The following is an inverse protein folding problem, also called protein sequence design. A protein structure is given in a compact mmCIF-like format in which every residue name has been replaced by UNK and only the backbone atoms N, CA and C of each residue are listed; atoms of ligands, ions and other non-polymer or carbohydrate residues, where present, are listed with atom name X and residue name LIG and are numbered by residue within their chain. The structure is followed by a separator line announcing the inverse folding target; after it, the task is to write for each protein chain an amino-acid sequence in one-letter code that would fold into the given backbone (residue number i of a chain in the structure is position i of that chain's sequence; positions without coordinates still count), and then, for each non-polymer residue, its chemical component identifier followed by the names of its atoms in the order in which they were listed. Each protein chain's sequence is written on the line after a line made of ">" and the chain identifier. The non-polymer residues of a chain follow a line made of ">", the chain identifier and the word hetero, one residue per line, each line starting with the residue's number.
data_IF_161768344104
#
_entry.id   IF_161768344104
#
_cell.length_a   1.000
_cell.length_b   1.000
_cell.length_c   1.000
_cell.angle_alpha   90.00
_cell.angle_beta   90.00
_cell.angle_gamma   90.00
#
_symmetry.space_group_name_H-M   'P 1'
#
loop_
_entity.id
_entity.type
_entity.pdbx_description
1 polymer ?
#
# COMPACT_ATOMS: atom_id res chain seq x y z
N UNK A 1 3.23 -96.44 41.55
CA UNK A 1 2.01 -95.81 41.16
C UNK A 1 2.46 -94.82 41.74
N UNK A 2 2.99 -93.65 40.89
CA UNK A 2 2.62 -91.79 40.69
C UNK A 2 2.79 -91.42 40.03
N UNK A 3 2.27 -91.19 39.26
CA UNK A 3 2.19 -89.74 38.10
C UNK A 3 1.47 -88.80 38.55
N UNK A 4 1.62 -87.65 38.71
CA UNK A 4 1.12 -86.32 38.93
C UNK A 4 0.70 -85.46 37.37
N UNK A 5 -0.68 -85.24 37.22
CA UNK A 5 -1.04 -84.69 36.40
C UNK A 5 -1.13 -83.56 36.80
N UNK A 6 -0.41 -82.40 35.66
CA UNK A 6 -0.54 -80.86 35.93
C UNK A 6 -1.90 -80.66 35.25
N UNK A 7 -2.67 -79.77 36.07
CA UNK A 7 -3.89 -78.55 35.25
C UNK A 7 -3.17 -77.63 34.46
N UNK A 8 -3.20 -77.25 33.07
CA UNK A 8 -3.17 -76.22 32.64
C UNK A 8 -4.25 -75.30 32.81
N UNK A 9 -4.34 -73.99 33.60
CA UNK A 9 -5.54 -73.64 33.27
C UNK A 9 -5.66 -72.07 32.32
N UNK A 10 -6.66 -72.63 31.77
CA UNK A 10 -6.85 -71.21 30.93
C UNK A 10 -7.15 -69.86 31.28
N UNK A 11 -6.71 -68.67 31.14
CA UNK A 11 -6.69 -67.44 31.50
C UNK A 11 -7.69 -67.02 30.17
N UNK A 12 -8.53 -66.11 30.63
CA UNK A 12 -9.86 -65.28 29.47
C UNK A 12 -9.35 -64.05 29.32
N UNK A 13 -9.12 -63.59 27.74
CA UNK A 13 -8.90 -62.87 27.34
C UNK A 13 -9.67 -61.46 27.62
N UNK A 14 -9.12 -60.50 28.28
CA UNK A 14 -10.11 -59.32 28.09
C UNK A 14 -10.19 -58.62 26.86
N UNK A 15 -11.14 -57.92 25.77
CA UNK A 15 -10.85 -57.21 25.31
C UNK A 15 -11.07 -55.38 25.62
N UNK A 16 -9.70 -55.10 25.56
CA UNK A 16 -10.09 -53.39 26.04
C UNK A 16 -10.12 -52.78 25.07
N UNK A 17 -11.94 -52.19 24.53
CA UNK A 17 -12.13 -51.43 23.62
C UNK A 17 -11.52 -50.12 24.02
N UNK A 18 -10.29 -49.31 23.24
CA UNK A 18 -9.99 -48.31 22.87
C UNK A 18 -11.03 -47.19 22.32
N UNK A 19 -11.89 -46.43 22.91
CA UNK A 19 -12.48 -45.58 22.79
C UNK A 19 -11.48 -44.03 22.27
N UNK A 20 -11.11 -44.36 20.50
CA UNK A 20 -9.71 -43.59 19.98
C UNK A 20 -10.70 -42.09 19.90
N UNK A 21 -10.91 -41.12 21.24
CA UNK A 21 -11.58 -39.92 20.75
C UNK A 21 -10.71 -38.88 19.65
N UNK A 22 -10.84 -39.15 18.29
CA UNK A 22 -10.19 -38.58 17.43
C UNK A 22 -10.81 -37.34 17.70
N UNK A 23 -10.35 -36.10 18.39
CA UNK A 23 -9.92 -34.70 18.47
C UNK A 23 -9.73 -34.37 17.53
N UNK A 24 -10.19 -34.14 16.11
CA UNK A 24 -10.67 -33.15 14.93
C UNK A 24 -10.48 -31.60 15.63
N UNK A 25 -9.55 -31.44 15.97
CA UNK A 25 -9.56 -29.69 16.11
C UNK A 25 -9.83 -29.24 14.66
N UNK A 26 -10.74 -28.79 14.86
CA UNK A 26 -11.52 -27.72 13.60
C UNK A 26 -10.52 -26.59 14.39
N UNK A 27 -9.68 -26.63 12.99
CA UNK A 27 -8.95 -25.13 13.15
C UNK A 27 -9.52 -24.33 12.53
N UNK A 28 -10.44 -23.19 13.10
CA UNK A 28 -11.21 -22.38 12.68
C UNK A 28 -10.72 -21.42 11.79
N UNK A 29 -11.11 -21.33 11.00
CA UNK A 29 -10.67 -19.98 10.04
C UNK A 29 -10.19 -18.45 10.95
N UNK A 30 -9.23 -18.44 11.44
CA UNK A 30 -9.20 -17.23 12.27
C UNK A 30 -9.36 -16.17 11.12
N UNK A 31 -9.74 -15.07 11.31
CA UNK A 31 -9.50 -14.00 10.01
C UNK A 31 -8.49 -13.61 9.69
N UNK A 32 -7.97 -13.33 8.60
CA UNK A 32 -6.77 -13.24 7.87
C UNK A 32 -6.28 -11.76 8.81
N UNK A 33 -4.74 -11.20 9.22
CA UNK A 33 -4.64 -10.06 9.45
C UNK A 33 -5.25 -9.14 8.14
N UNK A 34 -5.45 -7.57 8.64
CA UNK A 34 -5.37 -6.58 7.50
C UNK A 34 -4.21 -5.99 6.60
N UNK A 35 -3.14 -6.40 8.00
CA UNK A 35 -2.06 -5.90 7.27
C UNK A 35 -1.01 -7.19 7.55
N UNK A 36 -0.82 -7.61 6.14
CA UNK A 36 0.17 -9.03 6.12
C UNK A 36 1.44 -9.09 6.85
N UNK A 37 2.55 -10.00 6.47
CA UNK A 37 3.78 -10.08 6.74
C UNK A 37 4.63 -8.37 6.24
N UNK A 38 4.28 -8.40 4.91
CA UNK A 38 4.78 -7.35 4.15
C UNK A 38 4.48 -6.42 4.26
N UNK A 39 3.95 -5.86 5.20
CA UNK A 39 2.96 -4.31 5.63
C UNK A 39 3.24 -3.94 6.87
N UNK A 40 4.31 -3.44 7.95
CA UNK A 40 4.05 -3.33 9.23
C UNK A 40 3.74 -2.03 9.51
N UNK A 41 2.12 -1.67 10.43
CA UNK A 41 2.20 -0.20 10.77
C UNK A 41 2.84 0.28 11.46
N UNK A 42 3.14 1.61 10.78
CA UNK A 42 3.56 2.83 11.41
C UNK A 42 4.05 2.85 12.48
N UNK A 43 2.58 2.86 13.22
CA UNK A 43 2.74 2.97 14.66
C UNK A 43 3.18 1.79 15.50
N UNK A 44 3.60 0.60 14.93
CA UNK A 44 4.66 -0.64 15.22
C UNK A 44 6.16 -0.36 15.14
N UNK A 45 5.96 0.36 14.14
CA UNK A 45 7.65 0.39 13.94
C UNK A 45 7.72 1.92 12.97
N UNK A 46 8.06 3.02 14.17
CA UNK A 46 8.49 4.70 13.75
C UNK A 46 9.39 4.82 14.33
N UNK A 47 10.78 3.83 14.29
CA UNK A 47 12.08 3.34 14.63
C UNK A 47 12.98 4.79 13.44
N UNK A 48 12.56 4.82 12.23
CA UNK A 48 12.83 5.24 11.38
C UNK A 48 12.46 6.79 11.49
N UNK A 49 11.32 7.45 11.81
CA UNK A 49 11.13 8.86 12.05
C UNK A 49 11.61 9.39 13.56
N UNK A 50 12.44 8.47 14.33
CA UNK A 50 12.61 8.92 15.44
C UNK A 50 13.87 9.18 15.64
N UNK A 51 14.91 8.96 14.47
CA UNK A 51 16.29 8.82 14.33
C UNK A 51 16.73 9.42 13.28
N UNK A 52 15.94 9.55 12.03
CA UNK A 52 15.87 9.93 10.60
C UNK A 52 15.45 11.28 10.42
N UNK A 53 15.76 12.44 9.63
CA UNK A 53 15.40 13.40 9.27
C UNK A 53 13.46 13.32 9.22
N UNK A 54 13.61 12.46 7.86
CA UNK A 54 12.29 12.07 7.52
C UNK A 54 11.16 12.90 6.77
N UNK A 55 12.05 14.04 5.78
CA UNK A 55 11.70 14.66 5.31
C UNK A 55 10.64 14.70 4.56
N UNK A 56 9.92 13.56 3.98
CA UNK A 56 8.84 13.59 3.05
C UNK A 56 7.26 13.45 3.63
N UNK A 57 7.82 12.64 5.26
CA UNK A 57 6.74 12.18 6.02
C UNK A 57 6.23 13.75 6.89
N UNK A 58 7.07 14.40 7.31
CA UNK A 58 6.89 15.53 7.72
C UNK A 58 6.26 16.65 6.59
N UNK A 59 6.60 16.53 5.49
CA UNK A 59 5.73 17.22 4.70
C UNK A 59 4.61 17.03 4.24
N UNK A 60 4.59 15.64 4.04
CA UNK A 60 3.20 15.11 3.42
C UNK A 60 2.38 14.96 4.90
N UNK A 61 2.24 13.79 5.57
CA UNK A 61 1.78 13.47 6.65
C UNK A 61 0.39 14.14 7.19
N UNK A 62 0.93 15.58 7.63
CA UNK A 62 -0.24 16.22 8.24
C UNK A 62 -1.51 16.77 6.73
N UNK A 63 -0.85 16.66 5.41
CA UNK A 63 -1.81 17.05 4.11
C UNK A 63 -2.76 15.67 3.50
N UNK A 64 -1.89 14.60 3.88
CA UNK A 64 -2.50 13.05 3.47
C UNK A 64 -3.85 12.90 4.36
N UNK A 65 -4.94 12.60 3.64
CA UNK A 65 -6.16 12.89 4.04
C UNK A 65 -6.94 11.74 3.39
N UNK A 66 -7.96 11.04 4.39
CA UNK A 66 -8.64 9.76 3.60
C UNK A 66 -9.22 9.88 2.36
N UNK A 67 -9.20 9.27 1.21
CA UNK A 67 -10.14 9.02 0.19
C UNK A 67 -11.36 9.35 0.42
N UNK A 68 -12.39 10.40 -0.19
CA UNK A 68 -13.67 10.66 0.30
C UNK A 68 -14.83 9.79 -0.40
N UNK A 69 -14.13 9.11 -1.19
CA UNK A 69 -15.08 8.04 -2.18
C UNK A 69 -14.31 6.74 -2.28
N UNK A 70 -14.78 5.67 -2.35
CA UNK A 70 -14.47 4.10 -2.61
C UNK A 70 -13.48 4.05 -4.00
N UNK A 71 -13.37 5.16 -4.83
CA UNK A 71 -12.58 5.21 -6.00
C UNK A 71 -11.67 6.75 -6.09
N UNK A 72 -11.47 7.32 -4.97
CA UNK A 72 -11.00 8.74 -5.25
C UNK A 72 -9.54 8.48 -4.57
N UNK A 73 -8.80 7.16 -4.62
CA UNK A 73 -7.59 7.32 -4.37
C UNK A 73 -6.06 8.14 -5.17
N UNK A 74 -6.70 8.45 -6.38
CA UNK A 74 -5.77 9.01 -6.96
C UNK A 74 -5.64 10.55 -7.01
N UNK A 75 -7.27 11.65 -6.51
CA UNK A 75 -7.41 12.55 -6.36
C UNK A 75 -7.20 12.74 -4.60
N UNK A 76 -6.81 11.53 -4.03
CA UNK A 76 -6.61 12.10 -2.81
C UNK A 76 -5.17 11.91 -2.34
N UNK A 77 -4.28 11.18 -3.06
CA UNK A 77 -2.64 11.56 -3.33
C UNK A 77 -1.95 12.68 -4.01
N UNK A 78 -2.39 12.61 -4.59
CA UNK A 78 -2.75 13.98 -5.61
C UNK A 78 -2.43 15.42 -4.66
N UNK A 79 -4.24 15.58 -4.12
CA UNK A 79 -4.48 16.94 -3.43
C UNK A 79 -2.71 16.38 -2.10
N UNK A 80 -2.74 15.30 -1.60
CA UNK A 80 -2.00 15.34 -0.12
C UNK A 80 -0.60 15.71 -0.66
N UNK A 81 -0.21 15.37 -1.70
CA UNK A 81 1.77 15.46 -2.47
C UNK A 81 1.45 16.87 -2.41
N UNK A 82 0.34 17.93 -3.46
CA UNK A 82 0.62 19.09 -3.97
C UNK A 82 0.34 19.84 -2.74
N UNK A 83 -0.45 19.82 -1.57
CA UNK A 83 -0.60 20.43 -0.49
C UNK A 83 0.84 20.28 0.65
N UNK A 84 1.30 18.83 0.36
CA UNK A 84 2.62 18.99 1.11
C UNK A 84 3.81 19.83 0.28
N UNK A 85 3.78 19.87 -1.19
CA UNK A 85 4.85 20.49 -1.59
C UNK A 85 4.48 22.04 -1.33
N UNK A 86 3.10 22.45 -1.00
CA UNK A 86 3.00 24.03 -0.62
C UNK A 86 3.39 24.11 0.51
N UNK A 87 2.85 23.33 1.23
CA UNK A 87 3.21 23.33 2.92
C UNK A 87 2.06 24.29 3.51
N UNK A 88 2.09 24.86 4.56
CA UNK A 88 1.22 25.79 4.93
C UNK A 88 2.31 26.89 5.37
N UNK A 89 1.93 28.66 4.69
CA UNK A 89 2.69 29.84 5.12
C UNK A 89 2.16 30.11 6.16
N UNK A 90 3.27 30.74 6.53
CA UNK A 90 2.53 31.30 8.54
C UNK A 90 1.85 32.34 8.82
N UNK A 91 1.32 32.70 7.40
CA UNK A 91 0.20 34.28 7.09
C UNK A 91 -1.20 33.63 6.00
N UNK A 92 -1.11 32.31 5.88
CA UNK A 92 -1.86 31.52 5.19
C UNK A 92 -3.26 32.83 5.53
N UNK A 93 -3.90 33.21 4.44
CA UNK A 93 -5.82 33.33 4.77
C UNK A 93 -6.26 32.08 4.01
N UNK A 94 -6.03 31.49 3.00
CA UNK A 94 -6.49 30.38 2.15
C UNK A 94 -6.80 28.91 2.75
N UNK A 95 -7.67 28.14 2.97
CA UNK A 95 -7.73 27.05 3.61
C UNK A 95 -6.45 26.10 2.36
N UNK A 96 -6.04 25.23 3.19
CA UNK A 96 -5.89 24.02 2.53
C UNK A 96 -6.31 23.82 1.75
N UNK A 97 -6.21 23.11 0.58
CA UNK A 97 -7.42 22.54 -0.41
C UNK A 97 -7.68 20.92 -0.37
N UNK A 98 -9.15 20.78 -0.31
CA UNK A 98 -9.47 19.51 -0.02
C UNK A 98 -9.80 18.84 -1.48
N UNK A 99 -10.02 17.23 -1.23
CA UNK A 99 -9.99 17.39 -2.47
C UNK A 99 -11.11 17.30 -3.61
N UNK A 100 -12.20 17.53 -3.21
CA UNK A 100 -13.38 18.21 -3.97
C UNK A 100 -12.92 19.79 -4.36
N UNK A 101 -12.48 20.21 -3.74
CA UNK A 101 -12.16 21.64 -4.28
C UNK A 101 -11.05 21.26 -5.61
N UNK A 102 -10.37 20.33 -5.46
CA UNK A 102 -8.86 19.99 -6.37
C UNK A 102 -9.46 19.58 -7.37
N UNK A 103 -10.91 18.92 -7.47
CA UNK A 103 -11.34 18.54 -9.07
C UNK A 103 -12.39 19.87 -9.23
N UNK A 104 -12.67 20.27 -8.40
CA UNK A 104 -13.21 22.11 -9.16
C UNK A 104 -12.13 22.31 -9.36
N UNK A 105 -11.11 22.49 -9.04
CA UNK A 105 -10.06 23.84 -9.55
C UNK A 105 -9.48 23.14 -10.60
N UNK A 106 -9.22 21.52 -10.87
CA UNK A 106 -8.45 21.08 -12.29
C UNK A 106 -9.86 21.07 -13.41
N UNK A 107 -11.68 20.73 -13.21
CA UNK A 107 -12.27 21.35 -13.64
C UNK A 107 -12.46 19.90 -15.21
N UNK A 108 -11.70 18.62 -14.35
CA UNK A 108 -11.70 17.95 -15.37
C UNK A 108 -12.67 16.74 -15.41
N UNK A 109 -13.37 17.00 -16.58
CA UNK A 109 -14.48 15.53 -16.35
C UNK A 109 -14.76 14.10 -15.96
N UNK A 110 -13.44 13.68 -16.91
CA UNK A 110 -13.24 12.37 -16.82
C UNK A 110 -13.08 12.18 -15.12
N UNK A 111 -11.61 12.76 -14.56
CA UNK A 111 -11.25 12.71 -13.35
C UNK A 111 -12.89 12.86 -12.43
N UNK A 112 -13.29 14.14 -12.48
CA UNK A 112 -14.25 13.39 -11.43
C UNK A 112 -15.26 12.31 -11.57
N UNK A 113 -15.34 12.08 -12.63
CA UNK A 113 -16.26 10.81 -13.46
C UNK A 113 -15.49 9.80 -12.51
N UNK A 114 -14.35 9.55 -12.67
CA UNK A 114 -13.75 8.01 -12.30
C UNK A 114 -13.43 8.35 -10.42
N UNK A 115 -13.37 9.40 -9.89
CA UNK A 115 -12.97 9.57 -8.63
C UNK A 115 -14.69 9.39 -8.01
N UNK A 116 -15.88 9.73 -8.58
CA UNK A 116 -16.83 9.96 -7.72
C UNK A 116 -17.11 7.98 -7.36
N UNK A 117 -18.14 8.26 -6.67
CA UNK A 117 -18.62 6.80 -5.94
C UNK A 117 -18.60 5.44 -6.75
N UNK A 118 -18.24 4.17 -6.52
CA UNK A 118 -18.23 3.32 -7.07
C UNK A 118 -17.90 3.69 -8.90
N UNK A 119 -16.66 4.81 -9.28
CA UNK A 119 -16.02 4.82 -10.52
C UNK A 119 -14.91 3.64 -10.66
N UNK A 120 -14.19 3.79 -11.68
CA UNK A 120 -13.34 2.04 -12.37
C UNK A 120 -11.99 3.36 -11.85
N UNK A 121 -11.62 4.03 -10.99
CA UNK A 121 -10.39 4.33 -10.48
C UNK A 121 -9.50 5.16 -12.19
N UNK A 122 -8.61 4.90 -11.78
CA UNK A 122 -7.64 5.79 -12.60
C UNK A 122 -6.64 4.43 -12.92
N UNK A 123 -6.28 5.01 -14.63
CA UNK A 123 -4.66 4.09 -14.76
C UNK A 123 -3.47 4.48 -14.83
N UNK A 124 -2.63 4.10 -14.72
CA UNK A 124 -1.09 4.92 -14.38
C UNK A 124 -1.10 6.33 -15.40
N UNK A 125 -1.39 5.67 -16.41
CA UNK A 125 -1.50 7.03 -17.88
C UNK A 125 -2.22 8.37 -16.84
N UNK A 126 -3.16 8.07 -16.49
CA UNK A 126 -4.37 8.98 -16.43
C UNK A 126 -3.89 9.44 -15.11
N UNK A 127 -3.26 8.49 -13.83
CA UNK A 127 -2.40 9.67 -12.60
C UNK A 127 -1.48 10.56 -13.23
N UNK A 128 -0.52 10.41 -14.24
CA UNK A 128 0.68 11.11 -14.79
C UNK A 128 -0.08 12.21 -15.03
N UNK A 129 -0.78 12.10 -15.90
CA UNK A 129 -1.74 13.14 -16.57
C UNK A 129 -2.82 14.15 -15.63
N UNK A 130 -3.11 13.65 -14.84
CA UNK A 130 -4.25 14.26 -13.75
C UNK A 130 -3.60 15.11 -12.98
N UNK A 131 -2.29 14.11 -12.42
CA UNK A 131 -1.04 15.20 -11.82
C UNK A 131 -0.85 16.46 -12.14
N UNK A 132 -0.37 16.28 -13.79
CA UNK A 132 0.07 17.45 -14.23
C UNK A 132 -0.89 18.65 -14.56
N UNK A 133 -2.26 18.22 -14.17
CA UNK A 133 -3.36 19.22 -15.04
C UNK A 133 -3.82 19.57 -13.65
N UNK A 134 -3.21 19.14 -12.15
CA UNK A 134 -3.70 19.73 -11.06
C UNK A 134 -2.10 20.65 -10.68
N UNK A 135 -0.94 20.18 -10.77
CA UNK A 135 0.00 21.33 -10.51
C UNK A 135 -0.45 22.64 -11.65
N UNK A 136 -0.94 22.46 -12.42
CA UNK A 136 -1.43 23.58 -14.12
C UNK A 136 -2.18 24.08 -12.66
N UNK A 137 -3.60 24.12 -12.74
CA UNK A 137 -4.61 24.22 -12.39
C UNK A 137 -4.23 24.78 -10.84
N UNK A 138 -2.95 24.64 -9.77
CA UNK A 138 -2.77 24.97 -8.71
C UNK A 138 -1.55 26.05 -8.77
N UNK A 139 -1.40 26.26 -9.98
CA UNK A 139 -0.34 27.59 -10.28
C UNK A 139 0.98 27.19 -10.08
N UNK A 140 1.44 25.82 -10.08
CA UNK A 140 2.51 25.40 -9.89
C UNK A 140 3.57 24.90 -10.65
N UNK A 141 3.34 26.09 -11.82
CA UNK A 141 4.05 25.99 -13.05
C UNK A 141 5.88 25.77 -13.09
N UNK A 142 6.53 25.60 -11.74
CA UNK A 142 7.70 25.29 -11.42
C UNK A 142 7.99 23.96 -11.00
N UNK A 143 7.08 23.31 -11.26
CA UNK A 143 7.04 21.34 -10.84
C UNK A 143 6.61 21.53 -12.32
N UNK A 144 7.20 19.77 -12.58
CA UNK A 144 6.93 18.91 -13.67
C UNK A 144 6.29 16.91 -12.61
N UNK A 145 6.53 16.59 -13.58
CA UNK A 145 6.00 14.86 -13.87
C UNK A 145 6.92 14.34 -14.42
N UNK A 146 7.96 13.12 -13.42
CA UNK A 146 8.38 12.46 -14.31
C UNK A 146 8.12 11.17 -13.59
N UNK A 147 8.01 9.88 -14.51
CA UNK A 147 8.19 8.31 -14.01
C UNK A 147 9.14 7.39 -13.93
N UNK A 148 8.44 7.09 -12.76
CA UNK A 148 9.42 5.25 -12.94
C UNK A 148 8.80 4.17 -13.04
N UNK A 149 7.97 3.58 -14.46
CA UNK A 149 7.07 2.45 -14.49
C UNK A 149 8.25 1.10 -14.39
N UNK A 150 8.31 0.40 -13.72
CA UNK A 150 8.99 -0.74 -13.71
C UNK A 150 8.62 -1.73 -14.89
N UNK A 151 9.52 -2.42 -15.61
CA UNK A 151 9.05 -3.27 -16.50
C UNK A 151 9.30 -4.96 -16.19
N UNK A 152 10.68 -5.26 -15.60
CA UNK A 152 10.51 -6.41 -14.78
C UNK A 152 10.85 -6.76 -13.73
N UNK A 153 11.01 -8.10 -12.90
CA UNK A 153 11.24 -8.07 -11.66
C UNK A 153 13.19 -8.50 -11.58
N UNK A 154 14.36 -7.57 -11.52
CA UNK A 154 15.18 -7.51 -11.51
C UNK A 154 15.83 -7.08 -10.88
N UNK A 155 17.10 -7.04 -9.85
CA UNK A 155 17.80 -6.21 -9.53
C UNK A 155 18.21 -4.56 -10.18
N UNK A 156 18.43 -4.63 -11.44
CA UNK A 156 18.48 -3.41 -12.08
C UNK A 156 16.86 -2.23 -11.47
N UNK A 157 16.47 -2.72 -12.22
CA UNK A 157 15.14 -2.34 -12.00
C UNK A 157 14.65 -2.56 -10.16
N UNK A 158 14.80 -2.89 -9.39
CA UNK A 158 15.11 -2.64 -7.96
C UNK A 158 16.08 -1.93 -7.51
N UNK A 159 17.24 -0.94 -7.95
CA UNK A 159 18.67 -0.22 -7.87
C UNK A 159 18.01 0.67 -8.34
N UNK A 160 17.18 0.77 -9.30
CA UNK A 160 16.57 2.39 -9.95
C UNK A 160 15.48 2.50 -9.05
N UNK A 161 14.55 1.91 -8.37
CA UNK A 161 13.82 2.51 -7.58
C UNK A 161 13.94 2.72 -6.09
N UNK A 162 15.20 2.01 -5.97
CA UNK A 162 15.98 2.25 -4.55
C UNK A 162 16.97 3.70 -4.64
N UNK A 163 17.46 4.06 -6.07
CA UNK A 163 17.90 5.31 -6.25
C UNK A 163 16.61 6.03 -6.27
N UNK A 164 15.60 5.81 -6.67
CA UNK A 164 14.45 7.44 -7.17
C UNK A 164 14.00 7.46 -5.45
N UNK A 165 13.75 6.96 -4.76
CA UNK A 165 13.19 6.72 -3.39
C UNK A 165 14.74 7.38 -2.70
N UNK A 166 15.36 6.79 -2.27
CA UNK A 166 17.08 7.58 -2.09
C UNK A 166 16.92 8.96 -2.07
N UNK A 167 17.04 9.33 -3.49
CA UNK A 167 16.67 10.76 -4.33
C UNK A 167 15.50 11.44 -3.50
N UNK A 168 14.29 10.48 -3.52
CA UNK A 168 12.99 11.95 -2.98
C UNK A 168 13.42 12.45 -1.42
N UNK A 169 14.30 10.82 -0.58
CA UNK A 169 14.23 11.31 1.02
C UNK A 169 15.04 12.01 1.24
N UNK A 170 15.99 12.51 0.35
CA UNK A 170 16.65 13.58 0.68
C UNK A 170 16.51 15.35 0.88
N UNK A 171 15.41 15.34 0.64
CA UNK A 171 14.56 16.27 0.94
C UNK A 171 13.20 16.57 1.05
N UNK A 172 12.61 18.05 0.98
CA UNK A 172 11.04 17.64 1.11
C UNK A 172 10.73 18.82 -0.09
N UNK A 173 11.32 18.76 -0.82
CA UNK A 173 10.99 20.05 -2.50
C UNK A 173 10.22 18.94 -3.60
N UNK A 174 10.12 17.77 -3.36
CA UNK A 174 9.51 16.78 -4.48
C UNK A 174 8.73 15.73 -3.53
N UNK A 175 7.51 14.97 -4.49
CA UNK A 175 7.09 14.33 -3.83
C UNK A 175 6.80 12.83 -4.78
N UNK A 176 6.67 11.95 -4.46
CA UNK A 176 6.43 10.37 -4.83
C UNK A 176 5.23 10.01 -4.74
N UNK A 177 4.49 9.93 -5.81
CA UNK A 177 3.11 8.85 -5.70
C UNK A 177 3.60 7.86 -6.12
N UNK A 178 2.78 6.85 -5.22
CA UNK A 178 2.63 5.15 -6.14
C UNK A 178 1.26 4.78 -6.23
N UNK A 179 1.64 3.99 -7.72
CA UNK A 179 0.57 3.11 -8.15
C UNK A 179 0.88 2.06 -8.03
N UNK A 180 0.41 1.02 -7.35
CA UNK A 180 0.44 -0.50 -7.04
C UNK A 180 -0.52 -0.90 -6.62
N UNK A 181 -0.57 -2.67 -6.76
CA UNK A 181 -1.26 -3.32 -6.77
C UNK A 181 -1.15 -3.37 -4.94
N UNK A 182 -2.44 -3.59 -4.39
CA UNK A 182 -2.27 -2.76 -2.86
C UNK A 182 -2.53 -4.60 -2.05
N UNK A 183 -3.08 -5.80 -2.77
CA UNK A 183 -2.77 -7.03 -2.18
C UNK A 183 -1.40 -7.49 -2.19
N UNK A 184 -1.03 -7.03 -2.86
CA UNK A 184 0.65 -7.87 -2.91
C UNK A 184 1.37 -7.47 -2.00
N UNK A 185 1.20 -5.98 -1.37
CA UNK A 185 1.92 -5.29 0.12
C UNK A 185 0.69 -6.05 1.19
N UNK A 186 -0.84 -5.95 1.19
CA UNK A 186 -1.30 -6.48 2.77
C UNK A 186 -1.84 -7.12 3.10
N UNK A 187 -1.82 -7.94 1.52
CA UNK A 187 -2.26 -9.35 1.48
C UNK A 187 -4.09 -9.43 1.49
N UNK A 188 -4.92 -8.65 1.76
CA UNK A 188 -5.96 -8.22 2.30
C UNK A 188 -7.14 -8.09 0.82
N UNK A 189 -7.06 -6.63 -0.01
CA UNK A 189 -7.48 -6.46 -1.14
C UNK A 189 -6.96 -6.62 -2.27
N UNK A 190 -6.91 -7.46 -2.90
CA UNK A 190 -6.26 -6.92 -4.53
C UNK A 190 -6.74 -6.50 -5.62
N UNK A 191 -6.33 -5.33 -5.37
CA UNK A 191 -6.30 -4.56 -6.56
C UNK A 191 -5.79 -2.93 -7.01
N UNK A 192 -5.76 -2.33 -7.66
CA UNK A 192 -4.88 -1.17 -8.39
C UNK A 192 -5.06 -0.26 -7.60
N UNK A 193 -4.30 0.79 -6.52
CA UNK A 193 -4.15 1.63 -5.71
C UNK A 193 -3.21 2.63 -5.44
N UNK A 194 -3.48 3.98 -5.65
CA UNK A 194 -2.79 5.03 -5.28
C UNK A 194 -2.67 5.58 -4.23
N UNK A 195 -1.32 5.87 -3.35
CA UNK A 195 -0.89 6.56 -2.67
C UNK A 195 0.48 7.43 -2.53
N UNK A 196 0.97 8.00 -1.32
CA UNK A 196 2.06 8.84 -1.50
C UNK A 196 3.21 7.96 0.03
N UNK A 197 4.40 8.26 -1.42
CA UNK A 197 5.64 7.68 -0.32
C UNK A 197 5.84 9.23 0.87
N UNK A 198 5.69 8.11 1.75
CA UNK A 198 5.94 9.00 3.32
C UNK A 198 7.50 8.97 3.16
N UNK A 199 8.14 8.07 3.29
CA UNK A 199 9.74 7.89 3.77
C UNK A 199 10.46 6.59 3.23
N UNK A 200 11.58 6.71 2.80
CA UNK A 200 12.77 5.68 2.38
C UNK A 200 13.88 5.49 3.42
N UNK A 201 13.54 4.24 4.13
CA UNK A 201 14.56 3.57 5.17
C UNK A 201 15.15 2.66 4.47
N UNK A 202 16.99 3.62 3.70
CA UNK A 202 17.49 2.82 3.09
C UNK A 202 18.62 1.50 3.68
N UNK A 203 18.25 2.10 5.09
CA UNK A 203 19.14 0.88 5.99
C UNK A 203 18.78 -0.40 6.29
N UNK A 204 16.95 -0.42 6.53
CA UNK A 204 16.47 -1.38 6.68
C UNK A 204 15.51 -1.75 5.38
N UNK A 205 15.93 -1.09 4.23
CA UNK A 205 15.10 -1.13 2.74
C UNK A 205 13.71 -1.29 2.33
N UNK A 206 13.28 -0.19 3.22
CA UNK A 206 11.75 -0.31 3.21
C UNK A 206 11.13 0.77 3.05
N UNK A 207 10.05 1.16 2.35
CA UNK A 207 9.33 2.80 2.20
C UNK A 207 8.20 2.76 2.91
N UNK A 208 7.99 3.34 3.62
CA UNK A 208 6.76 3.89 4.53
C UNK A 208 5.63 4.57 3.03
N UNK A 209 4.37 3.79 2.78
CA UNK A 209 3.48 4.25 2.31
C UNK A 209 2.36 4.94 2.76
N UNK A 210 2.02 6.20 2.67
CA UNK A 210 1.08 7.24 3.49
C UNK A 210 -0.36 7.03 2.96
N UNK A 211 -0.64 5.89 3.58
CA UNK A 211 -2.24 5.23 2.95
C UNK A 211 -3.46 6.09 2.63
N UNK A 212 -3.87 6.67 1.56
CA UNK A 212 -5.51 7.64 1.45
C UNK A 212 -6.55 6.63 1.73
N UNK A 213 -6.90 5.71 2.10
CA UNK A 213 -7.51 4.66 1.79
C UNK A 213 -7.42 4.29 3.46
N UNK A 214 -8.07 4.66 4.06
CA UNK A 214 -7.78 5.53 5.69
C UNK A 214 -9.24 4.77 6.37
N UNK A 215 -10.21 5.05 5.38
CA UNK A 215 -11.38 3.64 5.91
C UNK A 215 -10.84 2.41 6.16
N UNK A 216 -9.61 1.30 5.72
CA UNK A 216 -9.43 0.30 6.09
C UNK A 216 -7.90 0.00 6.30
N UNK A 217 -7.18 1.06 6.29
CA UNK A 217 -5.64 0.87 6.67
C UNK A 217 -5.24 2.13 6.95
N UNK A 218 -4.03 2.01 7.81
CA UNK A 218 -2.78 3.22 8.16
C UNK A 218 -2.00 3.47 7.48
N UNK A 219 -1.22 3.96 7.37
CA UNK A 219 0.51 4.33 7.15
C UNK A 219 0.96 2.78 7.69
N UNK A 220 2.07 2.27 6.59
CA UNK A 220 2.46 1.11 6.69
C UNK A 220 3.89 0.97 5.60
N UNK A 221 4.94 0.39 6.46
CA UNK A 221 5.99 0.51 6.00
C UNK A 221 5.94 -1.09 4.78
N UNK A 222 6.53 -0.96 4.30
CA UNK A 222 6.63 -2.75 3.17
C UNK A 222 8.16 -2.75 2.50
N UNK A 223 9.06 -3.92 2.63
CA UNK A 223 10.22 -3.68 1.54
C UNK A 223 10.36 -3.32 0.08
N UNK A 224 11.55 -2.59 -0.26
CA UNK A 224 11.44 -2.60 -1.41
C UNK A 224 11.24 -3.62 -2.85
N UNK A 225 11.71 -4.81 -2.22
CA UNK A 225 11.11 -5.99 -3.70
C UNK A 225 9.88 -6.27 -3.44
N UNK A 226 9.37 -6.22 -2.41
CA UNK A 226 7.56 -6.11 -2.05
C UNK A 226 7.00 -5.53 -3.22
N UNK A 227 7.81 -4.02 -2.95
CA UNK A 227 6.97 -2.91 -3.45
C UNK A 227 7.25 -2.73 -5.00
N UNK A 228 8.34 -3.10 -5.49
CA UNK A 228 8.69 -3.89 -7.12
C UNK A 228 7.50 -4.53 -7.27
N UNK A 229 7.16 -5.73 -6.35
CA UNK A 229 6.61 -6.67 -7.34
C UNK A 229 4.84 -6.06 -7.06
N UNK A 230 4.35 -5.31 -6.33
CA UNK A 230 3.65 -4.93 -5.94
C UNK A 230 3.15 -3.56 -7.62
N UNK A 231 4.16 -3.23 -7.97
CA UNK A 231 3.95 -2.19 -8.77
C UNK A 231 4.02 -3.16 -10.14
N UNK A 232 4.53 -4.18 -10.28
CA UNK A 232 4.79 -5.23 -11.52
C UNK A 232 3.49 -5.75 -11.75
N UNK A 233 2.29 -6.32 -10.63
CA UNK A 233 1.36 -6.91 -10.62
C UNK A 233 0.27 -6.61 -11.37
N UNK A 234 -0.06 -7.29 -12.50
CA UNK A 234 -1.24 -6.40 -13.54
C UNK A 234 -2.28 -6.56 -12.73
N UNK A 235 -3.42 -5.57 -12.87
CA UNK A 235 -4.57 -5.78 -12.25
C UNK A 235 -5.58 -6.90 -13.38
N UNK A 236 -5.93 -7.42 -12.12
CA UNK A 236 -6.78 -8.53 -12.68
C UNK A 236 -8.46 -8.52 -13.42
N UNK A 237 -8.81 -9.05 -14.44
CA UNK A 237 -10.30 -8.91 -14.72
C UNK A 237 -11.28 -8.33 -13.96
N UNK A 238 -11.33 -8.70 -12.95
CA UNK A 238 -12.03 -8.14 -12.18
C UNK A 238 -12.79 -6.40 -11.88
N UNK A 239 -11.40 -5.88 -12.54
CA UNK A 239 -11.28 -4.06 -12.54
C UNK A 239 -11.73 -4.13 -13.85
N UNK A 240 -11.87 -4.16 -14.74
CA UNK A 240 -12.75 -4.54 -15.92
C UNK A 240 -11.80 -3.20 -16.48
N UNK A 241 -11.87 -2.46 -16.71
CA UNK A 241 -10.82 -1.20 -17.55
C UNK A 241 -9.58 -1.11 -17.48
N UNK A 242 -9.62 -1.46 -16.26
CA UNK A 242 -7.75 -0.98 -15.44
C UNK A 242 -7.41 -2.84 -15.76
N UNK A 243 -8.11 -3.83 -16.32
CA UNK A 243 -7.30 -5.52 -16.49
C UNK A 243 -5.52 -4.70 -17.08
N UNK A 244 -5.12 -5.68 -16.97
CA UNK A 244 -3.47 -5.39 -17.06
C UNK A 244 -2.37 -4.32 -16.54
N UNK A 245 -3.41 -3.31 -16.35
CA UNK A 245 -2.80 -2.14 -15.68
C UNK A 245 -1.91 -2.19 -14.18
N UNK A 246 -0.51 -1.93 -14.70
CA UNK A 246 0.75 -2.35 -13.88
C UNK A 246 1.19 -0.53 -13.60
N UNK A 247 1.84 -0.78 -12.25
CA UNK A 247 2.13 0.50 -11.57
C UNK A 247 3.32 1.13 -11.68
N UNK A 248 3.53 1.93 -10.61
CA UNK A 248 5.25 2.93 -10.97
C UNK A 248 4.76 3.68 -9.88
N UNK A 249 6.16 4.21 -10.00
CA UNK A 249 5.88 6.27 -8.92
C UNK A 249 5.72 7.22 -9.96
N UNK A 250 5.47 7.76 -9.89
CA UNK A 250 5.14 9.85 -10.35
C UNK A 250 5.96 10.57 -9.67
N UNK A 251 6.93 11.11 -10.09
CA UNK A 251 7.54 11.70 -9.48
C UNK A 251 7.33 13.60 -9.44
N UNK A 252 6.84 14.15 -8.79
CA UNK A 252 6.72 15.50 -8.73
C UNK A 252 7.88 16.36 -8.61
N UNK A 253 8.64 16.66 -9.23
CA UNK A 253 9.57 17.87 -8.69
C UNK A 253 10.22 18.93 -10.01
N UNK A 254 10.72 19.98 -9.06
CA UNK A 254 11.11 21.14 -9.98
C UNK A 254 12.15 20.94 -11.04
#
# INVERSE_FOLDING_TARGET
>A
MFKALRFARLLPAFVLSSLLAVAGAAAGDAPAPKLGPDAVPLTADHAYLTRAPAPDYWAFSAFVKPQFTSSACSIAAVTGALNGLRGLPPQAEDTVTTQPQMLELVADPEWAKLSAEGGDGVTFDQLVAFTGKALTAAGMDGYRTETLKPAADDAATLDAVRALLAANEASADDALLLYFNQGVVTGDWDGPHVSVIGAYDAAADKVLILEVDQEWYIPYWTPTPVLLKAMLKPTSAEHGVLEGETGGLVHILR
#
